data_IF_059168870227
#
_entry.id   IF_059168870227
#
_cell.length_a   1.000
_cell.length_b   1.000
_cell.length_c   1.000
_cell.angle_alpha   90.00
_cell.angle_beta   90.00
_cell.angle_gamma   90.00
#
_symmetry.space_group_name_H-M   'P 1'
#
loop_
_entity.id
_entity.type
_entity.pdbx_description
1 polymer ?
#
# COMPACT_ATOMS: atom_id res chain seq x y z
N UNK A 1 9.70 -78.10 49.06
CA UNK A 1 9.83 -76.67 49.05
C UNK A 1 9.04 -76.01 49.27
N UNK A 2 8.10 -75.32 50.17
CA UNK A 2 7.55 -74.14 50.30
C UNK A 2 6.11 -73.84 49.73
N UNK A 3 4.92 -74.19 49.73
CA UNK A 3 4.14 -73.28 50.55
C UNK A 3 3.02 -72.50 49.66
N UNK A 4 2.45 -72.91 49.93
CA UNK A 4 0.82 -72.59 50.46
C UNK A 4 -0.01 -71.27 49.56
N UNK A 5 -1.03 -71.76 49.10
CA UNK A 5 -2.75 -70.92 48.95
C UNK A 5 -2.93 -69.38 48.93
N UNK A 6 -3.58 -69.18 48.36
CA UNK A 6 -4.99 -68.29 48.62
C UNK A 6 -5.84 -67.77 47.12
N UNK A 7 -6.51 -68.05 46.12
CA UNK A 7 -7.68 -67.30 45.84
C UNK A 7 -8.30 -66.66 46.70
N UNK A 8 -8.53 -65.39 46.35
CA UNK A 8 -10.00 -64.95 45.88
C UNK A 8 -10.32 -63.69 44.66
N UNK A 9 -11.20 -64.42 44.25
CA UNK A 9 -12.31 -62.83 43.63
C UNK A 9 -11.82 -61.25 42.84
N UNK A 10 -12.35 -61.32 41.90
CA UNK A 10 -13.06 -60.50 41.14
C UNK A 10 -13.48 -58.71 41.87
N UNK A 11 -13.17 -57.66 40.94
CA UNK A 11 -13.52 -56.40 41.18
C UNK A 11 -13.81 -56.20 39.52
N UNK A 12 -15.39 -55.72 39.23
CA UNK A 12 -15.67 -55.36 38.42
C UNK A 12 -15.94 -53.40 38.84
N UNK A 13 -14.96 -52.81 38.35
CA UNK A 13 -15.78 -51.41 38.32
C UNK A 13 -16.10 -50.74 37.45
N UNK A 14 -17.34 -50.44 37.26
CA UNK A 14 -17.81 -49.37 35.41
C UNK A 14 -17.66 -48.16 36.47
N UNK A 15 -17.95 -47.01 35.59
CA UNK A 15 -18.21 -45.48 35.92
C UNK A 15 -18.42 -45.11 34.70
N UNK A 16 -19.87 -44.36 35.04
CA UNK A 16 -21.05 -43.18 35.03
C UNK A 16 -21.18 -42.36 35.05
N UNK A 17 -21.48 -41.52 34.16
CA UNK A 17 -21.36 -40.26 34.04
C UNK A 17 -20.88 -39.01 33.64
N UNK A 18 -21.52 -37.96 33.35
CA UNK A 18 -22.48 -37.17 33.55
C UNK A 18 -22.79 -36.49 31.58
N UNK A 19 -24.36 -35.88 31.70
CA UNK A 19 -24.50 -35.23 30.76
C UNK A 19 -24.79 -34.03 31.18
N UNK A 20 -24.24 -32.98 30.41
CA UNK A 20 -24.65 -31.25 30.46
C UNK A 20 -24.60 -30.36 29.48
N UNK A 21 -25.87 -30.43 29.06
CA UNK A 21 -26.70 -29.47 27.83
C UNK A 21 -26.44 -28.13 28.71
N UNK A 22 -25.81 -27.38 28.19
CA UNK A 22 -25.72 -25.74 28.54
C UNK A 22 -26.58 -24.81 26.68
N UNK A 23 -28.06 -24.98 27.18
CA UNK A 23 -28.81 -24.11 26.29
C UNK A 23 -28.65 -22.54 27.06
N UNK A 24 -27.79 -21.52 26.70
CA UNK A 24 -27.74 -20.36 27.26
C UNK A 24 -28.59 -19.75 25.69
N UNK A 25 -29.35 -19.02 26.39
CA UNK A 25 -30.43 -18.78 24.88
C UNK A 25 -29.78 -17.11 25.29
N UNK A 26 -30.09 -16.76 23.68
CA UNK A 26 -29.33 -15.23 23.56
C UNK A 26 -30.70 -14.63 23.14
N UNK A 27 -31.00 -13.77 23.79
CA UNK A 27 -32.16 -12.43 23.50
C UNK A 27 -31.92 -11.81 22.40
N UNK A 28 -33.07 -12.12 21.61
CA UNK A 28 -32.71 -11.06 20.27
C UNK A 28 -33.34 -9.41 20.74
N UNK A 29 -32.31 -8.43 20.40
CA UNK A 29 -33.13 -6.77 20.55
C UNK A 29 -32.48 -6.90 19.17
N UNK A 30 -33.81 -6.25 18.73
CA UNK A 30 -33.63 -5.65 17.35
C UNK A 30 -33.44 -4.01 17.72
N UNK A 31 -32.22 -3.56 17.50
CA UNK A 31 -32.12 -2.22 17.86
C UNK A 31 -31.20 -1.66 16.53
N UNK A 32 -31.42 -1.15 15.69
CA UNK A 32 -30.62 0.22 14.84
C UNK A 32 -29.71 -0.38 13.93
N UNK A 33 -29.53 0.96 13.02
CA UNK A 33 -28.70 1.09 11.53
C UNK A 33 -27.30 1.39 12.43
N UNK A 34 -26.53 0.24 13.15
CA UNK A 34 -25.13 0.15 13.61
C UNK A 34 -23.84 -0.13 12.74
N UNK A 35 -23.38 1.15 11.95
CA UNK A 35 -22.15 1.12 11.46
C UNK A 35 -21.22 -0.08 12.12
N UNK A 36 -21.14 -0.78 11.80
CA UNK A 36 -19.91 -2.09 13.04
C UNK A 36 -18.91 -1.04 12.58
N UNK A 37 -18.43 -0.97 14.35
CA UNK A 37 -17.20 -0.52 15.06
C UNK A 37 -15.87 -1.53 14.28
N UNK A 38 -14.80 -0.63 14.76
CA UNK A 38 -13.51 -1.37 14.02
C UNK A 38 -13.40 -2.72 14.96
N UNK A 39 -13.21 -3.68 14.12
CA UNK A 39 -13.33 -5.37 14.46
C UNK A 39 -11.66 -6.19 13.72
N UNK A 40 -11.57 -7.20 14.25
CA UNK A 40 -10.55 -8.21 13.67
C UNK A 40 -11.34 -8.69 12.56
N UNK A 41 -10.47 -9.00 11.28
CA UNK A 41 -10.61 -9.19 9.74
C UNK A 41 -11.05 -10.23 9.90
N UNK A 42 -12.59 -10.56 9.01
CA UNK A 42 -13.04 -12.07 8.76
C UNK A 42 -11.77 -12.95 7.95
N UNK A 43 -11.93 -14.41 7.87
CA UNK A 43 -10.96 -15.04 6.74
C UNK A 43 -11.08 -14.40 5.29
N UNK A 44 -12.56 -13.93 4.91
CA UNK A 44 -12.43 -13.57 3.45
C UNK A 44 -11.92 -12.45 3.35
N UNK A 45 -11.98 -11.71 4.45
CA UNK A 45 -11.61 -9.96 4.21
C UNK A 45 -9.61 -10.38 4.45
N UNK A 46 -9.02 -10.90 5.36
CA UNK A 46 -8.18 -11.54 5.43
C UNK A 46 -7.53 -11.82 3.77
N UNK A 47 -8.05 -12.35 3.39
CA UNK A 47 -7.83 -13.30 2.28
C UNK A 47 -8.21 -11.70 1.12
N UNK A 48 -9.43 -11.11 0.76
CA UNK A 48 -8.93 -9.88 0.24
C UNK A 48 -7.94 -8.70 0.36
N UNK A 49 -7.11 -8.86 1.64
CA UNK A 49 -6.28 -8.17 2.18
C UNK A 49 -4.92 -8.59 1.29
N UNK A 50 -4.86 -10.33 1.61
CA UNK A 50 -3.72 -10.61 1.00
C UNK A 50 -3.74 -10.34 -0.68
N UNK A 51 -4.59 -10.63 -1.03
CA UNK A 51 -4.67 -10.63 -2.49
C UNK A 51 -4.17 -8.84 -2.94
N UNK A 52 -4.58 -7.58 -2.22
CA UNK A 52 -4.82 -6.54 -2.25
C UNK A 52 -3.21 -6.25 -3.58
N UNK A 53 -2.19 -6.65 -2.81
CA UNK A 53 -0.71 -6.00 -2.84
C UNK A 53 -0.60 -6.89 -4.48
N UNK A 54 -0.73 -8.16 -4.05
CA UNK A 54 -0.69 -8.84 -5.47
C UNK A 54 -1.23 -8.46 -6.64
N UNK A 55 -2.39 -8.05 -6.94
CA UNK A 55 -3.19 -7.63 -7.40
C UNK A 55 -2.78 -6.28 -8.04
N UNK A 56 -1.95 -5.18 -7.54
CA UNK A 56 -1.51 -4.02 -7.52
C UNK A 56 0.13 -4.48 -8.42
N UNK A 57 0.74 -5.42 -7.99
CA UNK A 57 1.39 -6.18 -8.95
C UNK A 57 1.12 -6.83 -10.18
N UNK A 58 -0.02 -7.24 -10.48
CA UNK A 58 -0.40 -8.11 -11.18
C UNK A 58 -0.63 -7.26 -12.71
N UNK A 59 -1.00 -6.15 -11.91
CA UNK A 59 -2.30 -4.85 -13.06
C UNK A 59 -1.25 -3.89 -12.80
N UNK A 60 -0.18 -3.76 -12.85
CA UNK A 60 1.06 -2.83 -13.21
C UNK A 60 1.06 -2.94 -14.42
N UNK A 61 1.61 -1.40 -15.42
CA UNK A 61 1.70 -0.29 -14.60
C UNK A 61 0.00 0.20 -14.56
N UNK A 62 0.42 1.04 -12.77
CA UNK A 62 -1.16 1.82 -12.25
C UNK A 62 -0.63 3.09 -12.53
N UNK A 63 -1.87 4.09 -12.99
CA UNK A 63 -1.93 5.38 -12.57
C UNK A 63 -2.74 5.41 -11.03
N UNK A 64 -1.93 6.64 -10.41
CA UNK A 64 -2.19 6.86 -8.76
C UNK A 64 -1.99 8.45 -8.94
N UNK A 65 -2.38 9.04 -8.24
CA UNK A 65 -2.41 9.82 -7.63
C UNK A 65 -1.86 10.14 -6.00
N UNK A 66 -0.57 10.79 -5.74
CA UNK A 66 -0.04 10.96 -4.44
C UNK A 66 -0.54 12.38 -4.01
N UNK A 67 -0.98 12.62 -2.62
CA UNK A 67 -1.26 13.38 -1.51
C UNK A 67 -0.51 13.96 -0.68
N UNK A 68 0.42 14.66 -0.55
CA UNK A 68 1.37 14.55 0.65
C UNK A 68 1.66 15.77 1.42
N UNK A 69 1.30 16.06 2.68
CA UNK A 69 1.46 17.02 3.33
C UNK A 69 2.79 18.11 3.02
N UNK A 70 3.01 18.95 3.04
CA UNK A 70 4.20 19.85 3.20
C UNK A 70 4.21 21.08 4.04
N UNK A 71 5.33 21.42 4.45
CA UNK A 71 5.30 22.96 5.12
C UNK A 71 4.28 24.12 4.73
N UNK A 72 3.74 23.88 3.28
CA UNK A 72 3.40 25.35 2.61
C UNK A 72 1.84 24.66 2.15
N UNK A 73 1.51 23.28 2.57
CA UNK A 73 0.11 22.56 2.35
C UNK A 73 0.27 21.32 1.96
N UNK A 74 -0.38 20.85 0.74
CA UNK A 74 -0.18 20.00 0.37
C UNK A 74 0.14 19.83 -1.28
N UNK A 75 1.14 18.95 -1.61
CA UNK A 75 1.58 18.83 -2.91
C UNK A 75 0.55 17.32 -3.71
N UNK A 76 0.19 17.54 -4.33
CA UNK A 76 -0.41 16.49 -5.76
C UNK A 76 0.66 16.52 -6.88
N UNK A 77 1.04 14.93 -6.46
CA UNK A 77 1.79 13.93 -7.68
C UNK A 77 0.37 13.26 -8.49
N UNK A 78 0.46 13.54 -9.49
CA UNK A 78 -0.42 12.51 -10.80
C UNK A 78 0.94 11.17 -11.28
N UNK A 79 1.00 10.43 -11.28
CA UNK A 79 2.36 9.08 -11.92
C UNK A 79 1.61 8.17 -12.45
N UNK A 80 2.47 7.22 -13.13
CA UNK A 80 1.92 6.17 -13.43
C UNK A 80 3.57 5.20 -12.73
N UNK A 81 3.02 4.19 -11.84
CA UNK A 81 4.07 3.15 -11.40
C UNK A 81 4.18 1.70 -12.04
N UNK A 82 5.16 1.56 -12.32
CA UNK A 82 5.23 -0.12 -13.01
C UNK A 82 5.84 -0.38 -11.62
N UNK A 83 4.98 -1.34 -10.69
CA UNK A 83 5.00 -1.95 -9.60
C UNK A 83 5.98 -3.36 -9.28
N UNK A 84 6.04 -3.88 -10.46
CA UNK A 84 7.28 -5.04 -11.13
C UNK A 84 8.80 -4.42 -11.15
N UNK A 85 8.66 -3.18 -11.88
CA UNK A 85 10.14 -2.33 -11.56
C UNK A 85 10.50 -1.79 -10.55
N UNK A 86 9.31 -1.38 -10.05
CA UNK A 86 9.61 -0.63 -8.77
C UNK A 86 10.17 0.47 -9.48
N UNK A 87 9.71 1.41 -10.36
CA UNK A 87 9.81 2.69 -11.38
C UNK A 87 8.76 3.46 -11.12
N UNK A 88 8.62 4.56 -11.57
CA UNK A 88 7.55 5.64 -11.32
C UNK A 88 7.86 6.89 -12.45
N UNK A 89 6.76 7.12 -12.77
CA UNK A 89 6.99 8.82 -13.37
C UNK A 89 6.29 9.49 -13.14
N UNK A 90 6.34 10.48 -12.51
CA UNK A 90 5.26 11.22 -11.88
C UNK A 90 5.35 13.14 -12.42
N UNK A 91 3.91 13.54 -12.36
CA UNK A 91 4.04 14.85 -12.37
C UNK A 91 3.68 15.84 -11.43
N UNK A 92 3.73 16.73 -11.05
CA UNK A 92 2.85 18.09 -9.79
C UNK A 92 3.35 19.30 -10.69
N UNK A 93 2.36 20.11 -10.09
CA UNK A 93 2.29 21.29 -9.95
C UNK A 93 2.77 22.09 -8.77
N UNK A 94 3.48 23.43 -9.16
CA UNK A 94 3.87 23.93 -8.18
C UNK A 94 2.53 25.25 -7.69
N UNK A 95 2.26 24.80 -6.86
CA UNK A 95 1.07 26.39 -6.47
C UNK A 95 1.87 27.02 -5.68
N UNK A 96 1.54 28.78 -6.42
CA UNK A 96 2.21 30.19 -5.66
C UNK A 96 1.42 30.11 -4.29
N UNK A 97 1.65 29.70 -3.55
CA UNK A 97 1.35 29.56 -2.10
C UNK A 97 1.86 30.52 -1.39
N UNK A 98 1.73 32.05 -1.31
CA UNK A 98 2.64 32.67 -0.02
C UNK A 98 2.66 34.05 -1.29
N UNK A 99 1.97 35.30 0.19
CA UNK A 99 1.78 36.28 -0.34
C UNK A 99 3.46 36.97 -0.40
N UNK A 100 3.61 37.47 -1.34
CA UNK A 100 4.72 38.55 -1.79
C UNK A 100 4.89 38.51 -3.39
N UNK A 101 4.76 39.92 -3.94
CA UNK A 101 4.12 40.17 -5.25
C UNK A 101 5.38 40.48 -6.19
N UNK A 102 5.99 38.98 -6.05
CA UNK A 102 6.70 38.31 -7.23
C UNK A 102 6.23 37.38 -8.20
N UNK A 103 5.61 37.80 -9.02
CA UNK A 103 4.73 36.53 -10.23
C UNK A 103 6.01 35.74 -10.94
N UNK A 104 6.27 34.93 -9.64
CA UNK A 104 7.42 33.13 -10.28
C UNK A 104 6.69 32.08 -10.78
N UNK A 105 6.86 32.00 -11.86
CA UNK A 105 6.07 31.16 -12.80
C UNK A 105 6.18 30.39 -11.89
N UNK A 106 4.88 29.86 -12.49
CA UNK A 106 3.95 28.61 -11.77
C UNK A 106 4.46 27.37 -12.79
N UNK A 107 5.26 26.83 -12.01
CA UNK A 107 6.06 25.81 -12.68
C UNK A 107 5.16 24.46 -12.31
N UNK A 108 5.36 23.38 -13.53
CA UNK A 108 4.92 22.17 -13.60
C UNK A 108 6.49 21.61 -13.54
N UNK A 109 6.47 20.43 -13.07
CA UNK A 109 7.58 19.65 -13.08
C UNK A 109 7.35 18.06 -13.37
N UNK A 110 8.19 17.27 -13.68
CA UNK A 110 8.25 15.72 -14.01
C UNK A 110 9.39 14.94 -12.90
N UNK A 111 9.15 14.23 -12.37
CA UNK A 111 9.28 13.25 -11.14
C UNK A 111 9.64 11.81 -11.76
N UNK A 112 10.51 11.30 -11.47
CA UNK A 112 10.54 9.82 -11.76
C UNK A 112 11.26 9.16 -10.47
N UNK A 113 11.15 7.92 -10.05
CA UNK A 113 11.15 7.60 -9.09
C UNK A 113 11.83 5.95 -9.19
N UNK A 114 12.98 5.34 -8.51
CA UNK A 114 12.71 4.16 -7.77
C UNK A 114 13.28 3.76 -6.88
N UNK A 115 13.34 2.60 -6.14
CA UNK A 115 14.12 2.53 -4.53
C UNK A 115 15.04 3.33 -4.09
N UNK A 116 15.99 3.46 -5.04
CA UNK A 116 17.34 4.46 -4.58
C UNK A 116 17.11 5.89 -4.46
N UNK A 117 16.28 6.43 -5.29
CA UNK A 117 15.47 7.91 -4.85
C UNK A 117 14.68 8.55 -6.10
N UNK A 118 14.94 10.02 -5.53
CA UNK A 118 13.95 10.63 -6.88
C UNK A 118 14.87 11.39 -7.94
N UNK A 119 14.35 11.67 -9.24
CA UNK A 119 15.02 12.31 -10.41
C UNK A 119 14.13 13.60 -10.46
N UNK A 120 14.15 14.76 -10.77
CA UNK A 120 13.40 15.93 -11.46
C UNK A 120 13.59 16.73 -12.61
N UNK A 121 12.59 17.07 -13.58
CA UNK A 121 13.18 17.43 -14.84
C UNK A 121 12.24 18.39 -14.50
N UNK A 122 12.43 19.64 -15.47
CA UNK A 122 11.41 20.69 -15.96
C UNK A 122 10.67 20.23 -16.90
N UNK A 123 9.16 20.74 -16.85
CA UNK A 123 8.28 20.32 -17.82
C UNK A 123 7.14 21.32 -17.76
N UNK A 124 6.97 22.30 -18.80
CA UNK A 124 5.98 23.33 -18.78
C UNK A 124 4.35 22.03 -19.39
N UNK A 125 4.54 20.87 -19.44
CA UNK A 125 3.41 20.16 -20.07
C UNK A 125 2.44 19.99 -18.31
N UNK A 126 1.12 20.09 -18.69
CA UNK A 126 0.20 19.12 -17.84
C UNK A 126 -0.43 18.57 -18.46
N UNK A 127 0.09 16.96 -18.35
CA UNK A 127 -0.46 15.82 -18.82
C UNK A 127 -2.06 15.66 -18.43
N UNK A 128 -2.69 15.62 -19.27
CA UNK A 128 -4.48 15.26 -18.57
C UNK A 128 -4.76 13.48 -18.19
N UNK A 129 -3.89 12.81 -18.72
CA UNK A 129 -4.01 11.56 -18.18
C UNK A 129 -2.28 10.85 -18.43
N UNK A 130 -2.23 9.11 -18.07
CA UNK A 130 -1.39 8.52 -17.26
C UNK A 130 -0.41 8.29 -19.10
N UNK A 131 -1.07 8.27 -20.18
CA UNK A 131 -0.37 7.87 -21.51
C UNK A 131 0.49 8.67 -22.06
N UNK A 132 -0.20 10.17 -21.54
CA UNK A 132 0.26 11.51 -22.06
C UNK A 132 1.83 12.05 -21.08
N UNK A 133 1.54 11.71 -19.45
CA UNK A 133 2.45 11.72 -18.92
C UNK A 133 3.85 10.68 -18.85
N UNK A 134 3.33 9.64 -19.84
CA UNK A 134 4.49 8.66 -20.30
C UNK A 134 5.37 9.10 -21.33
N UNK A 135 4.35 9.73 -22.58
CA UNK A 135 5.00 10.18 -23.74
C UNK A 135 5.83 11.62 -23.13
N UNK A 136 5.14 12.24 -21.76
CA UNK A 136 6.39 13.83 -21.73
C UNK A 136 6.99 13.68 -20.95
N UNK A 137 7.41 12.59 -19.98
CA UNK A 137 8.43 12.28 -19.13
C UNK A 137 9.42 11.37 -19.98
N UNK A 138 9.87 10.85 -21.42
CA UNK A 138 10.24 10.44 -22.43
C UNK A 138 11.04 11.47 -23.06
N UNK A 139 10.42 13.15 -22.88
CA UNK A 139 10.88 14.04 -23.66
C UNK A 139 12.34 15.01 -23.22
N UNK A 140 12.94 14.88 -21.81
CA UNK A 140 14.15 14.78 -21.28
C UNK A 140 14.53 14.04 -21.46
N UNK A 141 16.19 14.25 -21.57
CA UNK A 141 17.41 13.47 -22.32
C UNK A 141 17.84 13.40 -20.99
N UNK A 142 18.68 12.10 -20.66
CA UNK A 142 19.32 11.67 -19.34
C UNK A 142 19.93 12.99 -18.50
N UNK A 143 20.81 13.85 -19.18
CA UNK A 143 21.28 14.36 -18.64
C UNK A 143 20.54 15.68 -17.93
N UNK A 144 18.85 16.23 -18.64
CA UNK A 144 17.71 17.05 -17.87
C UNK A 144 17.14 16.41 -16.25
N UNK A 145 17.88 15.29 -16.36
CA UNK A 145 16.83 14.51 -14.50
C UNK A 145 18.68 15.17 -14.16
N UNK A 146 17.86 15.79 -12.82
CA UNK A 146 18.69 15.79 -11.54
C UNK A 146 18.57 14.80 -10.65
N UNK A 147 18.88 14.09 -9.97
CA UNK A 147 18.50 13.10 -9.03
C UNK A 147 19.47 13.35 -7.43
N UNK A 148 18.31 13.22 -6.50
CA UNK A 148 18.33 13.00 -5.07
C UNK A 148 18.14 11.87 -4.26
N UNK A 149 18.77 11.38 -3.07
CA UNK A 149 18.51 10.88 -2.50
C UNK A 149 16.87 10.91 -1.34
N UNK A 150 16.40 10.33 -1.37
CA UNK A 150 15.46 10.35 -0.50
C UNK A 150 15.60 11.13 0.88
N UNK A 151 14.61 11.54 1.45
CA UNK A 151 14.80 12.37 2.65
C UNK A 151 13.70 11.88 3.46
N UNK A 152 13.41 12.83 5.24
CA UNK A 152 12.40 12.51 5.69
C UNK A 152 11.06 13.25 5.27
N UNK A 153 11.34 14.49 4.25
CA UNK A 153 9.94 14.63 4.06
C UNK A 153 9.10 13.62 3.55
N UNK A 154 7.92 14.48 3.62
CA UNK A 154 6.51 13.32 3.73
C UNK A 154 6.06 12.93 2.31
N UNK A 155 6.72 13.76 1.18
CA UNK A 155 6.46 13.57 0.06
C UNK A 155 7.30 12.05 -0.60
N UNK A 156 8.42 12.28 -0.12
CA UNK A 156 9.93 11.25 0.02
C UNK A 156 8.94 10.01 0.10
N UNK A 157 8.83 9.91 1.44
CA UNK A 157 7.80 8.93 2.01
C UNK A 157 6.66 8.75 1.22
N UNK A 158 5.65 9.02 1.23
CA UNK A 158 4.72 8.80 -0.03
C UNK A 158 4.78 7.90 -1.08
N UNK A 159 6.09 9.33 -1.77
CA UNK A 159 6.56 8.25 -3.34
C UNK A 159 7.14 7.33 -3.29
N UNK A 160 7.99 6.81 -1.60
CA UNK A 160 8.87 5.19 -1.77
C UNK A 160 7.46 4.51 -1.28
N UNK A 161 6.31 4.70 -0.64
CA UNK A 161 5.22 4.17 -0.11
C UNK A 161 4.20 3.68 -1.81
N UNK A 162 4.68 4.73 -2.36
CA UNK A 162 3.97 3.93 -3.67
C UNK A 162 4.39 2.80 -4.08
N UNK A 163 6.10 2.69 -4.35
CA UNK A 163 6.73 1.23 -4.70
C UNK A 163 6.36 0.33 -3.75
N UNK A 164 6.44 0.33 -2.64
CA UNK A 164 5.70 -0.97 -1.66
C UNK A 164 4.74 -1.43 -1.33
N UNK A 165 3.62 -0.60 -2.42
CA UNK A 165 2.48 -1.05 -2.26
C UNK A 165 2.14 -2.04 -3.01
N UNK A 166 2.73 -3.00 -3.78
CA UNK A 166 2.87 -4.32 -4.62
C UNK A 166 3.77 -5.16 -3.75
N UNK A 167 2.95 -6.37 -4.53
CA UNK A 167 3.96 -7.50 -4.09
C UNK A 167 3.73 -8.46 -5.20
N UNK A 168 5.00 -9.65 -5.75
CA UNK A 168 5.12 -10.13 -6.36
C UNK A 168 4.43 -11.79 -6.29
N UNK A 169 3.94 -11.82 -5.37
CA UNK A 169 2.98 -13.12 -4.81
C UNK A 169 1.91 -12.60 -3.51
N UNK A 170 0.87 -13.57 -3.68
CA UNK A 170 -0.18 -12.79 -2.38
C UNK A 170 0.36 -13.26 -0.78
N UNK A 171 0.21 -12.28 0.13
CA UNK A 171 0.15 -12.29 1.33
C UNK A 171 0.04 -13.85 1.78
N UNK A 172 0.37 -14.44 3.01
CA UNK A 172 -0.32 -15.37 3.71
C UNK A 172 -1.97 -15.04 4.64
N UNK A 173 -2.89 -15.15 4.46
CA UNK A 173 -4.21 -14.44 4.73
C UNK A 173 -4.29 -14.98 6.48
N UNK A 174 -3.79 -16.21 6.48
CA UNK A 174 -4.15 -16.70 7.80
C UNK A 174 -2.51 -15.74 9.15
N UNK A 175 -1.77 -15.72 8.48
CA UNK A 175 -0.69 -14.90 8.61
C UNK A 175 -1.15 -13.15 9.26
N UNK A 176 -1.87 -12.79 7.88
CA UNK A 176 -2.34 -11.52 7.89
C UNK A 176 -3.34 -11.79 9.11
N UNK A 177 -4.18 -12.21 9.00
CA UNK A 177 -5.36 -12.42 10.48
C UNK A 177 -4.72 -12.55 11.81
N UNK A 178 -3.61 -13.23 12.09
CA UNK A 178 -2.80 -12.81 12.81
C UNK A 178 -2.28 -11.44 13.70
N UNK A 179 -1.54 -10.88 12.06
CA UNK A 179 -1.05 -10.07 12.46
C UNK A 179 -1.70 -8.69 12.87
N UNK A 180 -2.93 -8.68 13.19
CA UNK A 180 -3.96 -8.02 13.49
C UNK A 180 -4.44 -6.70 12.87
N UNK A 181 -4.62 -7.13 11.58
CA UNK A 181 -5.08 -6.07 10.82
C UNK A 181 -6.87 -5.95 11.42
N UNK A 182 -7.45 -4.80 10.91
CA UNK A 182 -8.61 -4.38 12.19
C UNK A 182 -9.63 -3.98 10.15
N UNK A 183 -10.63 -4.44 10.09
CA UNK A 183 -11.73 -3.73 9.34
C UNK A 183 -12.18 -2.81 10.25
N UNK A 184 -12.11 -1.83 9.74
CA UNK A 184 -12.69 -0.54 10.30
C UNK A 184 -14.08 0.09 10.11
N UNK A 185 -14.36 -0.22 8.73
CA UNK A 185 -15.80 0.48 8.35
C UNK A 185 -16.03 0.02 6.94
N UNK A 186 -17.22 0.25 6.00
CA UNK A 186 -18.05 0.49 4.90
C UNK A 186 -17.31 2.11 4.21
N UNK A 187 -17.05 2.05 3.26
CA UNK A 187 -16.97 3.53 2.24
C UNK A 187 -17.60 3.18 0.65
N UNK A 188 -17.32 4.54 0.75
CA UNK A 188 -17.54 4.65 -1.03
C UNK A 188 -17.09 5.62 -1.55
N UNK A 189 -16.30 5.38 -2.36
CA UNK A 189 -15.44 6.50 -3.44
C UNK A 189 -16.24 6.49 -4.68
N UNK A 190 -16.23 7.62 -5.01
CA UNK A 190 -17.25 8.01 -6.48
C UNK A 190 -18.07 6.79 -6.66
N UNK A 191 -19.12 6.69 -6.13
CA UNK A 191 -20.13 5.54 -6.13
C UNK A 191 -20.01 4.23 -6.39
N UNK A 192 -18.42 3.91 -6.27
CA UNK A 192 -18.11 2.51 -6.22
C UNK A 192 -17.62 2.08 -4.24
N UNK A 193 -18.02 1.25 -3.58
CA UNK A 193 -17.94 0.19 -2.32
C UNK A 193 -16.90 0.05 -2.10
N UNK A 194 -15.95 0.07 -0.97
CA UNK A 194 -15.22 -0.74 -0.83
C UNK A 194 -15.20 -0.51 0.93
N UNK A 195 -14.68 -1.51 0.69
CA UNK A 195 -13.62 -1.90 2.45
C UNK A 195 -12.82 -0.84 3.11
N UNK A 196 -12.72 -0.64 4.58
CA UNK A 196 -11.44 0.08 5.24
C UNK A 196 -10.63 -0.36 6.11
N UNK A 197 -9.51 -0.81 5.67
CA UNK A 197 -8.68 -2.07 6.83
C UNK A 197 -7.84 -1.34 7.09
N UNK A 198 -6.88 -1.51 8.70
CA UNK A 198 -6.64 -0.61 9.12
C UNK A 198 -4.99 -2.35 8.71
N UNK A 199 -3.97 -1.55 7.85
CA UNK A 199 -2.76 -2.19 7.18
C UNK A 199 -2.02 -3.16 8.62
N UNK A 200 -1.63 -4.34 8.02
CA UNK A 200 -0.48 -5.41 8.67
C UNK A 200 0.27 -4.49 9.89
N UNK A 201 0.33 -4.31 11.07
CA UNK A 201 1.45 -4.00 12.38
C UNK A 201 3.11 -4.30 11.68
N UNK A 202 3.70 -3.51 11.40
CA UNK A 202 5.20 -3.83 11.36
C UNK A 202 5.84 -4.52 12.44
N UNK A 203 5.59 -4.35 13.24
CA UNK A 203 5.41 -4.55 14.99
C UNK A 203 4.91 -5.06 15.44
N UNK A 204 4.90 -6.51 16.73
CA UNK A 204 4.57 -6.29 18.26
C UNK A 204 3.87 -5.35 18.99
N UNK A 205 4.10 -4.19 18.26
CA UNK A 205 4.20 -2.35 19.12
C UNK A 205 2.60 -2.67 19.39
N UNK A 206 2.13 -1.61 20.64
CA UNK A 206 0.72 -1.09 20.68
C UNK A 206 0.65 -0.38 20.13
N UNK A 207 -0.70 -0.28 19.20
CA UNK A 207 -0.87 0.77 18.11
C UNK A 207 -1.88 0.34 16.92
N UNK A 208 -2.28 1.29 16.33
CA UNK A 208 -3.28 1.26 14.99
C UNK A 208 -2.33 1.13 13.92
N UNK A 209 -2.07 0.27 12.51
CA UNK A 209 -1.15 0.41 12.04
C UNK A 209 -1.36 1.80 11.41
N UNK A 210 -0.51 2.77 10.94
CA UNK A 210 -0.09 3.80 9.73
C UNK A 210 -0.67 3.42 8.91
N UNK A 211 -1.12 2.82 8.01
CA UNK A 211 -1.38 2.60 6.96
C UNK A 211 -3.56 1.99 6.91
N UNK A 212 -3.83 2.42 6.05
CA UNK A 212 -5.64 2.36 5.55
C UNK A 212 -5.67 1.64 3.84
N UNK A 213 -6.42 0.84 4.30
CA UNK A 213 -6.33 0.76 2.79
C UNK A 213 -8.14 0.61 2.53
N UNK A 214 -8.42 1.33 1.34
CA UNK A 214 -9.42 1.15 0.76
C UNK A 214 -9.71 -0.48 -0.68
N UNK A 215 -10.64 -1.31 -0.02
CA UNK A 215 -9.86 -2.44 -0.91
C UNK A 215 -11.55 -2.96 -1.41
N UNK A 216 -11.63 -3.06 -2.99
CA UNK A 216 -13.35 -3.32 -3.41
C UNK A 216 -13.31 -4.69 -3.38
N UNK A 217 -14.46 -5.59 -3.10
CA UNK A 217 -15.10 -7.17 -3.10
C UNK A 217 -13.97 -7.89 -3.64
N UNK A 218 -13.53 -7.15 -4.69
CA UNK A 218 -12.67 -8.03 -5.77
C UNK A 218 -10.97 -8.28 -5.14
N UNK A 219 -10.90 -7.45 -4.46
CA UNK A 219 -9.40 -7.28 -3.43
C UNK A 219 -8.74 -6.42 -4.53
N UNK A 220 -9.26 -4.79 -5.46
CA UNK A 220 -8.87 -4.26 -6.11
C UNK A 220 -8.33 -2.91 -4.82
N UNK A 221 -7.67 -2.43 -5.05
CA UNK A 221 -6.76 -1.55 -4.25
C UNK A 221 -6.99 0.02 -4.54
N UNK A 222 -8.07 0.40 -3.84
CA UNK A 222 -8.33 1.93 -4.33
C UNK A 222 -7.50 3.01 -3.54
N UNK A 223 -7.75 3.28 -2.48
CA UNK A 223 -6.86 4.00 -1.91
C UNK A 223 -5.96 3.88 -0.68
N UNK A 224 -4.24 4.25 -0.50
CA UNK A 224 -3.95 3.83 0.60
C UNK A 224 -3.75 5.30 1.30
N UNK A 225 -3.78 5.67 2.82
CA UNK A 225 -3.60 6.69 3.62
C UNK A 225 -1.93 5.96 4.47
N UNK A 226 -1.57 6.93 4.45
CA UNK A 226 0.03 6.36 5.46
C UNK A 226 -0.29 8.22 6.68
N UNK A 227 -0.25 7.48 7.93
CA UNK A 227 -0.05 8.59 8.91
C UNK A 227 1.06 8.86 9.17
N UNK A 228 1.53 9.66 8.96
CA UNK A 228 3.31 10.50 9.23
C UNK A 228 2.97 10.87 10.37
N UNK A 229 2.28 11.69 10.78
CA UNK A 229 1.70 12.02 12.37
C UNK A 229 0.85 12.26 12.54
N UNK A 230 0.03 12.35 14.04
CA UNK A 230 -1.16 12.52 14.68
C UNK A 230 -1.80 13.69 13.64
N UNK A 231 -1.24 14.55 13.09
CA UNK A 231 -2.16 15.49 12.52
C UNK A 231 -2.17 15.65 10.93
N UNK A 232 -1.03 14.98 9.69
CA UNK A 232 -0.88 14.97 8.95
C UNK A 232 -0.87 13.35 8.22
N UNK A 233 -1.57 13.16 7.41
CA UNK A 233 -1.94 12.32 7.09
C UNK A 233 -1.24 12.40 5.34
N UNK A 234 -0.09 11.38 4.72
CA UNK A 234 -0.52 11.12 3.08
C UNK A 234 -1.47 9.85 2.57
N UNK A 235 -1.75 10.40 1.02
CA UNK A 235 -3.17 9.73 0.37
C UNK A 235 -2.58 8.91 -0.79
N UNK A 236 -2.50 7.92 -1.06
CA UNK A 236 -2.61 7.02 -2.71
C UNK A 236 -3.47 6.65 -2.74
N UNK A 237 -4.27 7.77 -4.40
CA UNK A 237 -5.46 7.10 -4.80
C UNK A 237 -4.87 6.27 -5.98
N UNK A 238 -5.19 4.86 -6.55
CA UNK A 238 -5.00 4.43 -7.64
C UNK A 238 -6.16 4.80 -8.36
N UNK A 239 -6.35 5.48 -9.41
CA UNK A 239 -7.12 6.06 -10.55
C UNK A 239 -7.41 5.47 -12.04
N UNK A 240 -6.46 4.38 -12.10
CA UNK A 240 -6.42 3.26 -13.34
C UNK A 240 -5.35 1.91 -12.85
N UNK A 241 -5.65 1.09 -13.23
CA UNK A 241 -4.60 -0.04 -13.78
C UNK A 241 -4.76 -0.24 -15.43
N UNK A 242 -3.48 -1.48 -15.51
CA UNK A 242 -2.97 -1.60 -16.71
C UNK A 242 -2.55 -0.56 -17.99
N UNK A 243 -2.07 0.51 -17.18
CA UNK A 243 -1.85 1.60 -18.10
C UNK A 243 -1.13 1.25 -19.29
N UNK A 244 -1.66 2.28 -20.26
CA UNK A 244 -0.65 1.04 -21.75
C UNK A 244 0.53 2.45 -21.82
N UNK A 245 1.41 1.88 -22.50
CA UNK A 245 2.65 1.96 -22.58
C UNK A 245 4.10 1.85 -21.60
N UNK A 246 5.05 2.24 -21.92
CA UNK A 246 6.35 1.95 -20.97
C UNK A 246 6.84 3.05 -20.09
N UNK A 247 8.04 3.30 -19.09
CA UNK A 247 8.34 4.25 -18.78
C UNK A 247 9.50 4.00 -19.17
N UNK A 248 10.19 5.31 -19.18
CA UNK A 248 11.06 5.87 -19.98
C UNK A 248 12.37 5.52 -19.13
N UNK A 249 13.49 5.43 -20.40
CA UNK A 249 14.49 3.93 -20.02
C UNK A 249 15.39 5.53 -18.82
N UNK A 250 15.47 6.81 -19.20
CA UNK A 250 15.98 7.91 -18.24
C UNK A 250 14.95 7.97 -17.15
N UNK A 251 15.70 8.29 -16.02
CA UNK A 251 17.03 8.63 -15.68
C UNK A 251 17.53 7.66 -15.12
N UNK A 252 16.87 6.03 -15.22
CA UNK A 252 17.64 5.25 -14.97
C UNK A 252 18.88 4.42 -16.00
N UNK A 253 18.57 4.28 -17.03
CA UNK A 253 19.68 3.96 -18.07
C UNK A 253 21.14 4.43 -17.95
N UNK A 254 21.85 3.99 -16.90
CA UNK A 254 23.71 3.68 -16.99
C UNK A 254 24.10 4.28 -18.05
N UNK A 255 24.89 5.25 -17.86
CA UNK A 255 25.76 5.69 -18.67
C UNK A 255 27.21 4.63 -19.28
N UNK A 256 27.15 3.96 -20.36
CA UNK A 256 28.36 3.22 -20.62
C UNK A 256 29.37 4.37 -20.40
N UNK A 257 30.06 3.63 -19.76
CA UNK A 257 31.57 4.55 -18.90
C UNK A 257 32.16 4.43 -20.42
N UNK A 258 32.81 5.50 -21.06
CA UNK A 258 33.90 5.32 -22.13
C UNK A 258 34.99 5.22 -21.63
N UNK A 259 35.44 3.78 -21.44
CA UNK A 259 36.85 3.66 -21.18
C UNK A 259 37.27 2.27 -21.80
N UNK A 260 37.51 1.85 -22.76
CA UNK A 260 38.29 0.97 -23.32
C UNK A 260 38.63 1.12 -24.61
N UNK A 261 38.92 2.26 -25.23
CA UNK A 261 39.74 2.26 -26.64
C UNK A 261 40.84 3.47 -26.41
N UNK A 262 41.95 2.97 -25.50
CA UNK A 262 43.02 3.97 -25.86
C UNK A 262 44.22 2.62 -25.42
N UNK A 263 44.67 2.07 -26.05
CA UNK A 263 45.47 1.16 -25.71
C UNK A 263 45.85 0.32 -27.16
N UNK A 264 46.43 0.68 -28.56
CA UNK A 264 47.26 0.03 -29.33
C UNK A 264 48.14 1.08 -30.10
N UNK A 265 49.09 1.51 -29.72
CA UNK A 265 50.26 2.45 -30.74
C UNK A 265 51.21 2.18 -30.12
#
# INVERSE_FOLDING_TARGET
MHTLWKRPKRVTVALVGIAGAVTAGVLAFPDGDGAAGPRPVSGAEAQRLALARFRTYQDSPSAVTVRAPTAGGAVEVRAVVDHRRHRAVGTYAVGSSGASGTSGASGSGLLAWDLAGIAVARSAARPSGPEQLLREARRPGPAAWTRRAYTADPLDTALRLTLSLSADRPDNAQLLAQAGPLWLRGDAIDGRDYDVFAGPRPSHRPGRSPLTYWIDTDGGLRRVTARIDPTRTATVDFTATRVRGTLPTAPWAHRPTASAEAGSG
#
